data_IF_170730666922
#
_entry.id   IF_170730666922
#
_cell.length_a   1.000
_cell.length_b   1.000
_cell.length_c   1.000
_cell.angle_alpha   90.00
_cell.angle_beta   90.00
_cell.angle_gamma   90.00
#
_symmetry.space_group_name_H-M   'P 1'
#
loop_
_entity.id
_entity.type
_entity.pdbx_description
1 polymer ?
#
# COMPACT_ATOMS: atom_id res chain seq x y z
N UNK A 1 8.49 -26.49 -7.30
CA UNK A 1 7.79 -25.22 -6.94
C UNK A 1 6.60 -26.33 -6.32
N UNK A 2 6.47 -25.86 -4.75
CA UNK A 2 5.29 -27.21 -4.33
C UNK A 2 3.73 -25.68 -4.41
N UNK A 3 3.08 -26.61 -5.37
CA UNK A 3 1.48 -26.17 -5.22
C UNK A 3 0.32 -26.07 -3.85
N UNK A 4 1.00 -26.54 -3.12
CA UNK A 4 0.43 -26.69 -1.89
C UNK A 4 0.82 -24.94 -1.22
N UNK A 5 1.96 -24.49 -1.61
CA UNK A 5 1.98 -23.23 -0.78
C UNK A 5 0.98 -22.12 -1.53
N UNK A 6 1.55 -22.17 -2.80
CA UNK A 6 0.31 -21.51 -3.60
C UNK A 6 -1.29 -21.20 -3.09
N UNK A 7 -1.96 -22.32 -2.98
CA UNK A 7 -3.06 -23.14 -2.60
C UNK A 7 -3.46 -22.72 -1.10
N UNK A 8 -2.46 -23.05 -0.33
CA UNK A 8 -2.81 -22.12 1.07
C UNK A 8 -2.72 -20.42 1.04
N UNK A 9 -1.94 -19.89 0.62
CA UNK A 9 -1.97 -18.35 0.19
C UNK A 9 -3.09 -17.63 -0.56
N UNK A 10 -3.37 -18.85 -1.37
CA UNK A 10 -5.17 -18.14 -1.74
C UNK A 10 -6.20 -18.65 -1.36
N UNK A 11 -6.36 -19.39 -0.15
CA UNK A 11 -7.45 -19.50 0.93
C UNK A 11 -7.05 -18.77 2.04
N UNK A 12 -5.76 -17.79 2.05
CA UNK A 12 -5.39 -17.11 3.16
C UNK A 12 -4.79 -18.07 4.72
N UNK A 13 -4.72 -18.75 4.33
CA UNK A 13 -3.66 -19.95 5.11
C UNK A 13 -2.22 -19.76 5.06
N UNK A 14 -1.88 -18.05 5.67
CA UNK A 14 -0.12 -18.46 5.63
C UNK A 14 0.55 -18.97 6.47
N UNK A 15 0.01 -19.67 7.36
CA UNK A 15 0.36 -19.90 8.43
C UNK A 15 0.76 -21.67 7.73
N UNK A 16 0.04 -22.27 7.45
CA UNK A 16 0.40 -23.78 6.37
C UNK A 16 1.37 -22.95 5.04
N UNK A 17 1.15 -21.85 4.46
CA UNK A 17 1.85 -21.98 3.39
C UNK A 17 3.29 -21.72 4.15
N UNK A 18 3.51 -21.40 4.98
CA UNK A 18 4.71 -21.17 5.63
C UNK A 18 5.35 -22.06 5.63
N UNK A 19 4.49 -23.13 6.76
CA UNK A 19 5.38 -24.35 7.13
C UNK A 19 5.72 -24.82 5.94
N UNK A 20 5.35 -25.49 4.44
CA UNK A 20 5.60 -25.99 3.55
C UNK A 20 6.55 -25.59 2.76
N UNK A 21 6.59 -23.88 2.59
CA UNK A 21 7.97 -22.96 2.03
C UNK A 21 9.50 -23.35 3.00
N UNK A 22 9.24 -23.43 4.47
CA UNK A 22 10.38 -23.69 5.13
C UNK A 22 10.74 -25.38 4.90
N UNK A 23 9.54 -26.03 4.86
CA UNK A 23 9.98 -27.14 4.46
C UNK A 23 10.59 -27.36 3.30
N UNK A 24 10.43 -26.98 1.79
CA UNK A 24 10.57 -26.57 1.11
C UNK A 24 12.39 -26.42 0.89
N UNK A 25 12.67 -25.52 1.62
CA UNK A 25 13.93 -24.88 1.46
C UNK A 25 14.69 -25.49 2.41
N UNK A 26 14.74 -26.01 3.66
CA UNK A 26 14.92 -27.47 4.14
C UNK A 26 16.08 -28.36 3.02
N UNK A 27 14.83 -28.93 2.43
CA UNK A 27 15.56 -30.16 1.33
C UNK A 27 16.17 -29.29 0.32
N UNK A 28 15.42 -28.11 -0.40
CA UNK A 28 16.41 -27.26 -1.40
C UNK A 28 16.42 -26.42 -1.49
N UNK A 29 17.94 -26.08 -0.61
CA UNK A 29 18.21 -24.56 -0.13
C UNK A 29 19.14 -24.17 -1.59
N UNK A 30 19.27 -24.53 -2.08
CA UNK A 30 19.36 -23.51 -3.64
C UNK A 30 18.16 -23.44 -4.61
N UNK A 31 17.11 -23.54 -4.18
CA UNK A 31 16.05 -23.30 -4.72
C UNK A 31 15.55 -21.96 -4.27
N UNK A 32 15.46 -20.95 -4.89
CA UNK A 32 14.84 -19.37 -4.69
C UNK A 32 13.25 -19.52 -4.10
N UNK A 33 12.34 -20.22 -4.86
CA UNK A 33 10.99 -20.26 -4.66
C UNK A 33 11.25 -20.70 -3.44
N UNK A 34 11.78 -21.33 -2.26
CA UNK A 34 11.20 -21.73 -1.01
C UNK A 34 11.51 -20.77 0.00
N UNK A 35 12.56 -19.78 -0.30
CA UNK A 35 12.80 -18.89 0.08
C UNK A 35 11.57 -17.50 0.34
N UNK A 36 11.61 -17.37 -1.80
CA UNK A 36 10.21 -16.70 -1.85
C UNK A 36 9.19 -16.49 -1.23
N UNK A 37 8.44 -17.68 -1.39
CA UNK A 37 7.35 -18.36 -0.90
C UNK A 37 6.82 -18.53 0.52
N UNK A 38 8.35 -18.57 1.54
CA UNK A 38 8.53 -18.08 2.91
C UNK A 38 8.13 -16.52 2.99
N UNK A 39 8.72 -15.90 2.61
CA UNK A 39 9.03 -14.50 2.79
C UNK A 39 7.40 -14.26 2.20
N UNK A 40 7.05 -14.37 1.38
CA UNK A 40 5.27 -14.10 1.06
C UNK A 40 4.53 -14.68 1.94
N UNK A 41 4.74 -15.56 2.62
CA UNK A 41 3.97 -15.92 3.61
C UNK A 41 3.72 -15.28 4.64
N UNK A 42 4.98 -14.63 5.08
CA UNK A 42 5.59 -14.24 6.38
C UNK A 42 4.76 -12.70 6.30
N UNK A 43 5.07 -12.14 4.69
CA UNK A 43 4.29 -10.52 5.11
C UNK A 43 2.96 -11.11 4.73
N UNK A 44 2.00 -11.64 4.45
CA UNK A 44 0.39 -12.20 5.14
C UNK A 44 0.63 -12.18 5.97
N UNK A 45 1.66 -12.66 7.09
CA UNK A 45 1.39 -13.05 8.66
C UNK A 45 1.80 -11.49 9.20
N UNK A 46 2.69 -10.80 8.76
CA UNK A 46 2.81 -9.04 9.26
C UNK A 46 4.24 -9.17 9.86
N UNK A 47 5.04 -10.67 9.71
CA UNK A 47 6.64 -11.22 10.46
C UNK A 47 7.12 -10.47 9.37
N UNK A 48 7.64 -9.32 8.74
CA UNK A 48 8.61 -8.42 8.18
C UNK A 48 9.88 -9.08 8.36
N UNK A 49 10.15 -9.05 10.01
CA UNK A 49 11.81 -9.30 9.97
C UNK A 49 12.21 -10.38 9.73
N UNK A 50 11.07 -11.33 10.47
CA UNK A 50 11.74 -12.79 9.78
C UNK A 50 11.65 -13.34 7.95
N UNK A 51 10.85 -12.22 7.18
CA UNK A 51 10.57 -12.34 5.94
C UNK A 51 11.73 -11.22 5.14
N UNK A 52 12.65 -10.69 6.01
CA UNK A 52 13.65 -9.94 5.44
C UNK A 52 14.92 -10.79 5.66
N UNK A 53 14.87 -11.95 7.12
CA UNK A 53 16.00 -12.53 7.10
C UNK A 53 16.20 -13.84 6.21
N UNK A 54 14.87 -14.37 5.84
CA UNK A 54 14.95 -15.36 4.71
C UNK A 54 15.20 -15.07 3.25
N UNK A 55 14.86 -13.92 3.00
CA UNK A 55 15.59 -13.21 1.91
C UNK A 55 16.88 -12.57 1.54
N UNK A 56 17.51 -12.34 2.69
CA UNK A 56 18.75 -12.29 2.67
C UNK A 56 19.81 -13.56 2.81
N UNK A 57 19.05 -14.67 3.37
CA UNK A 57 19.55 -15.91 2.97
C UNK A 57 19.89 -16.11 1.35
N UNK A 58 18.38 -15.64 0.90
CA UNK A 58 18.47 -16.04 -0.74
C UNK A 58 18.70 -14.94 -1.88
N UNK A 59 19.35 -13.69 -0.78
CA UNK A 59 20.06 -12.70 -2.07
C UNK A 59 21.37 -12.95 -2.09
N UNK A 60 21.90 -13.93 -1.04
CA UNK A 60 23.56 -13.92 -0.89
C UNK A 60 23.37 -15.32 -1.64
N UNK A 61 22.60 -16.22 -1.90
CA UNK A 61 23.16 -17.09 -2.89
C UNK A 61 22.86 -16.50 -4.47
N UNK A 62 21.34 -16.09 -4.77
CA UNK A 62 20.97 -15.39 -5.68
C UNK A 62 21.13 -14.14 -5.62
N UNK A 63 22.20 -13.26 -5.74
CA UNK A 63 22.38 -11.87 -6.31
C UNK A 63 22.01 -10.82 -6.80
N UNK A 64 21.81 -11.63 -8.17
CA UNK A 64 21.55 -10.95 -9.21
C UNK A 64 20.22 -11.24 -9.96
N UNK A 65 19.26 -12.12 -9.03
CA UNK A 65 18.40 -12.59 -9.15
C UNK A 65 17.01 -11.46 -9.26
N UNK A 66 15.33 -10.93 -9.77
CA UNK A 66 14.52 -10.20 -10.07
C UNK A 66 14.19 -10.32 -8.97
N UNK A 67 13.82 -11.62 -8.84
CA UNK A 67 12.59 -12.00 -7.77
C UNK A 67 12.94 -11.46 -6.18
N UNK A 68 13.88 -12.14 -6.16
CA UNK A 68 14.50 -12.12 -4.67
C UNK A 68 14.72 -10.33 -4.71
N UNK A 69 15.54 -9.56 -5.64
CA UNK A 69 15.49 -8.38 -5.18
C UNK A 69 14.35 -7.72 -5.21
N UNK A 70 12.92 -8.07 -5.64
CA UNK A 70 12.35 -7.41 -5.73
C UNK A 70 11.12 -7.92 -4.32
N UNK A 71 11.35 -9.12 -3.69
CA UNK A 71 10.59 -9.58 -2.47
C UNK A 71 11.32 -8.72 -1.39
N UNK A 72 12.47 -8.65 -1.37
CA UNK A 72 13.52 -8.09 -0.62
C UNK A 72 13.00 -5.86 -0.21
N UNK A 73 12.75 -5.82 -1.58
CA UNK A 73 12.08 -4.05 -1.82
C UNK A 73 10.82 -4.64 -0.90
N UNK A 74 10.22 -5.21 -0.96
CA UNK A 74 8.68 -5.53 -0.40
C UNK A 74 8.82 -5.78 0.98
N UNK A 75 9.42 -6.57 1.40
CA UNK A 75 9.05 -7.01 2.86
C UNK A 75 10.22 -5.74 3.34
N UNK A 76 10.90 -4.66 3.11
CA UNK A 76 11.50 -4.02 3.83
C UNK A 76 10.45 -2.49 3.19
N UNK A 77 9.92 -2.60 2.23
CA UNK A 77 8.66 -1.82 2.27
C UNK A 77 7.44 -1.85 3.51
N UNK A 78 7.30 -3.23 3.78
CA UNK A 78 6.02 -3.47 4.45
C UNK A 78 6.92 -2.96 6.13
N UNK A 79 8.19 -3.31 6.62
CA UNK A 79 9.18 -3.26 8.12
C UNK A 79 8.88 -1.40 7.97
N UNK A 80 8.51 -0.80 7.15
CA UNK A 80 9.14 0.51 7.15
C UNK A 80 10.60 1.01 6.52
N UNK A 81 11.40 -0.09 6.75
CA UNK A 81 12.96 0.42 6.32
C UNK A 81 13.19 0.91 4.75
N UNK A 82 12.11 1.92 4.79
CA UNK A 82 12.51 2.85 3.64
C UNK A 82 13.04 2.50 2.69
N UNK A 83 14.57 3.18 3.09
CA UNK A 83 15.98 2.89 2.42
C UNK A 83 16.34 1.56 2.05
N UNK A 84 16.15 0.92 2.49
CA UNK A 84 16.43 -0.53 2.09
C UNK A 84 15.80 -1.01 1.01
N UNK A 85 14.38 -0.59 0.84
CA UNK A 85 13.25 -0.64 0.29
C UNK A 85 13.58 -0.44 -1.35
N UNK A 86 14.18 0.88 -1.50
CA UNK A 86 14.75 1.67 -2.41
C UNK A 86 15.71 0.81 -3.02
N UNK A 87 17.05 0.87 -2.43
CA UNK A 87 18.31 -0.05 -2.89
C UNK A 87 17.24 -1.39 -3.63
N UNK A 88 16.74 -2.49 -2.73
CA UNK A 88 16.01 -3.63 -3.73
C UNK A 88 15.08 -3.62 -4.69
N UNK A 89 14.24 -2.57 -4.59
CA UNK A 89 13.82 -2.43 -6.20
C UNK A 89 14.45 -1.60 -7.38
N UNK A 90 15.42 -0.47 -6.63
CA UNK A 90 16.33 -0.21 -7.71
C UNK A 90 17.14 -1.39 -8.26
N UNK A 91 17.81 -2.20 -7.52
CA UNK A 91 18.32 -3.11 -7.79
C UNK A 91 17.55 -4.31 -9.04
N UNK A 92 16.08 -4.58 -8.48
CA UNK A 92 15.25 -5.21 -8.96
C UNK A 92 14.87 -4.47 -10.59
N UNK A 93 15.15 -3.23 -10.50
CA UNK A 93 14.53 -2.61 -11.94
C UNK A 93 16.32 -2.33 -12.76
N UNK A 94 17.28 -2.79 -12.49
CA UNK A 94 18.60 -2.79 -12.78
C UNK A 94 18.44 -4.46 -14.06
N UNK A 95 17.66 -5.17 -13.46
CA UNK A 95 17.80 -6.73 -13.87
C UNK A 95 16.38 -6.37 -15.11
N UNK A 96 15.58 -6.22 -14.65
CA UNK A 96 14.19 -6.01 -15.39
C UNK A 96 13.75 -4.41 -15.47
N UNK A 97 14.49 -3.78 -15.98
CA UNK A 97 13.45 -2.34 -16.43
C UNK A 97 12.56 -1.75 -17.17
N UNK A 98 11.78 -3.07 -16.96
CA UNK A 98 10.21 -3.19 -17.77
C UNK A 98 9.19 -3.21 -16.53
N UNK A 99 9.32 -4.02 -15.68
CA UNK A 99 8.59 -4.53 -14.62
C UNK A 99 7.87 -3.32 -14.09
N UNK A 100 6.65 -3.08 -14.46
CA UNK A 100 5.78 -2.66 -13.79
C UNK A 100 5.10 -2.77 -12.30
N UNK A 101 5.51 -4.04 -11.33
CA UNK A 101 5.32 -3.89 -10.03
C UNK A 101 6.76 -3.69 -9.43
N UNK A 102 7.92 -3.46 -10.16
CA UNK A 102 9.40 -3.02 -9.40
C UNK A 102 9.19 -1.44 -9.39
N UNK A 103 8.46 -0.83 -10.46
CA UNK A 103 8.53 0.51 -10.65
C UNK A 103 7.70 0.76 -9.54
N UNK A 104 6.07 0.86 -9.83
CA UNK A 104 4.71 0.64 -8.60
C UNK A 104 5.75 0.67 -7.11
N UNK A 105 6.33 -0.99 -6.92
CA UNK A 105 7.20 -0.49 -5.17
C UNK A 105 7.99 0.56 -5.34
N UNK A 106 9.11 0.92 -6.05
CA UNK A 106 9.83 1.94 -6.00
C UNK A 106 9.51 3.63 -6.21
N UNK A 107 8.39 4.03 -6.75
CA UNK A 107 7.88 4.89 -6.76
C UNK A 107 6.97 5.00 -5.54
N UNK A 108 6.24 4.32 -5.19
CA UNK A 108 5.77 4.62 -3.45
C UNK A 108 6.48 4.37 -2.44
N UNK A 109 7.50 3.84 -2.47
CA UNK A 109 8.84 4.36 -1.74
C UNK A 109 9.75 5.48 -1.67
N UNK A 110 9.69 6.26 -2.82
CA UNK A 110 9.80 7.53 -3.20
C UNK A 110 9.17 8.52 -2.43
N UNK A 111 7.84 8.33 -2.60
CA UNK A 111 6.87 8.68 -2.22
C UNK A 111 7.04 8.85 -0.04
N UNK A 112 7.70 7.93 0.31
CA UNK A 112 7.47 7.43 2.11
C UNK A 112 8.93 8.00 2.34
N UNK A 113 10.18 8.53 1.06
CA UNK A 113 11.44 8.90 1.78
C UNK A 113 11.46 10.80 0.70
N UNK A 114 10.47 11.11 0.35
CA UNK A 114 9.51 12.20 0.17
C UNK A 114 10.89 13.21 -1.33
N UNK A 115 11.47 11.94 -1.92
CA UNK A 115 11.99 11.83 -3.04
C UNK A 115 10.76 11.99 -4.83
N UNK A 116 10.43 13.19 -4.36
CA UNK A 116 8.58 13.56 -4.91
C UNK A 116 9.39 13.67 -6.56
N UNK A 117 10.16 14.22 -7.51
CA UNK A 117 10.96 14.51 -8.82
C UNK A 117 10.56 13.26 -9.25
N UNK A 118 11.34 11.72 -8.63
CA UNK A 118 11.36 10.69 -8.88
C UNK A 118 10.27 9.79 -8.84
N UNK A 119 9.25 10.04 -8.09
CA UNK A 119 8.03 9.52 -7.44
C UNK A 119 7.30 9.64 -8.77
N UNK A 120 7.04 11.07 -9.16
CA UNK A 120 6.44 11.30 -10.41
C UNK A 120 6.95 11.53 -11.99
N UNK A 121 8.36 10.74 -11.63
CA UNK A 121 8.94 10.40 -13.46
C UNK A 121 8.37 8.88 -13.08
N UNK A 122 8.42 7.89 -12.10
CA UNK A 122 7.73 6.85 -12.22
C UNK A 122 6.48 6.41 -12.55
N UNK A 123 5.43 7.51 -11.99
CA UNK A 123 4.33 6.83 -12.01
C UNK A 123 4.31 7.61 -13.55
N UNK A 124 4.49 8.78 -13.96
CA UNK A 124 4.58 9.30 -15.11
C UNK A 124 4.71 8.10 -16.47
N UNK A 125 5.54 7.40 -15.56
CA UNK A 125 6.38 6.15 -16.95
C UNK A 125 5.51 5.21 -17.32
N UNK A 126 4.73 4.75 -15.85
CA UNK A 126 3.86 3.54 -15.78
C UNK A 126 2.49 3.91 -16.06
N UNK A 127 1.99 5.30 -16.15
CA UNK A 127 1.13 5.61 -16.92
C UNK A 127 1.23 5.64 -18.49
N UNK A 128 1.81 6.00 -19.28
CA UNK A 128 3.06 6.01 -20.50
C UNK A 128 2.69 4.53 -20.80
N UNK A 129 3.53 3.53 -19.73
CA UNK A 129 3.63 2.40 -20.33
C UNK A 129 2.09 1.32 -20.49
N UNK A 130 1.16 1.92 -19.86
CA UNK A 130 -0.02 1.19 -19.71
C UNK A 130 -1.02 2.47 -19.23
N UNK A 131 -2.09 2.90 -20.22
CA UNK A 131 -2.67 4.28 -19.71
C UNK A 131 -4.42 3.27 -19.34
N UNK A 132 -4.20 2.25 -18.89
CA UNK A 132 -5.10 1.40 -18.29
C UNK A 132 -4.72 0.81 -17.11
N UNK A 133 -3.76 1.40 -16.31
CA UNK A 133 -3.38 0.84 -15.00
C UNK A 133 -3.54 2.26 -13.97
N UNK A 134 -5.14 1.24 -13.60
CA UNK A 134 -5.73 2.84 -12.48
C UNK A 134 -4.68 2.36 -11.40
N UNK A 135 -3.93 1.80 -10.62
CA UNK A 135 -2.82 1.63 -9.51
C UNK A 135 -2.35 3.11 -9.75
N UNK A 136 -1.78 3.15 -11.10
CA UNK A 136 -0.54 3.75 -11.24
C UNK A 136 -1.08 5.44 -11.16
N UNK A 137 -2.31 6.06 -11.69
CA UNK A 137 -3.26 7.06 -11.87
C UNK A 137 -3.75 7.10 -9.98
N UNK A 138 -3.80 6.15 -9.07
CA UNK A 138 -4.27 6.43 -8.27
C UNK A 138 -3.41 6.54 -7.02
N UNK A 139 -2.08 6.06 -7.34
CA UNK A 139 -0.98 6.58 -6.46
C UNK A 139 -0.43 8.00 -6.70
N UNK A 140 -0.12 8.34 -8.07
CA UNK A 140 -0.10 9.08 -8.29
C UNK A 140 -1.17 10.46 -7.83
N UNK A 141 -1.81 10.35 -8.17
CA UNK A 141 -3.54 11.21 -7.24
C UNK A 141 -2.89 11.28 -5.96
N UNK A 142 -2.74 10.28 -4.85
CA UNK A 142 -2.56 10.35 -4.03
C UNK A 142 -1.39 10.77 -3.14
N UNK A 143 -0.63 10.77 -4.05
CA UNK A 143 0.84 11.19 -3.77
C UNK A 143 0.78 12.88 -4.08
N UNK A 144 0.20 13.51 -4.97
CA UNK A 144 0.14 14.96 -5.31
C UNK A 144 -1.16 15.64 -3.96
N UNK A 145 -1.92 14.74 -3.92
CA UNK A 145 -3.10 15.09 -2.46
C UNK A 145 -2.03 15.26 -1.00
N UNK A 146 -1.80 14.04 -0.79
CA UNK A 146 -0.85 14.18 0.30
C UNK A 146 0.31 15.42 0.60
N UNK A 147 0.90 15.94 -0.06
CA UNK A 147 1.60 16.92 -0.01
C UNK A 147 1.09 18.15 -0.76
N UNK A 148 -0.34 18.25 -0.99
CA UNK A 148 -1.14 19.68 -1.04
C UNK A 148 -0.45 20.25 -2.64
N UNK A 149 -0.29 19.35 -3.48
CA UNK A 149 0.27 19.71 -4.90
C UNK A 149 -0.68 19.56 -5.90
N UNK A 150 -0.60 20.41 -6.73
CA UNK A 150 -1.65 20.29 -7.77
C UNK A 150 -2.48 19.54 -7.78
N UNK A 151 -3.90 20.26 -6.92
CA UNK A 151 -5.11 19.20 -7.08
C UNK A 151 -5.86 18.68 -7.83
N UNK A 152 -5.74 19.78 -8.53
CA UNK A 152 -6.97 19.84 -9.85
C UNK A 152 -6.34 18.27 -10.95
N UNK A 153 -4.99 18.32 -10.68
CA UNK A 153 -4.14 17.43 -11.47
C UNK A 153 -4.62 15.96 -10.87
N UNK A 154 -4.51 16.09 -9.27
CA UNK A 154 -4.62 14.78 -8.88
C UNK A 154 -6.15 14.28 -9.03
N UNK A 155 -7.06 15.30 -9.17
CA UNK A 155 -8.41 15.06 -9.05
C UNK A 155 -8.50 14.35 -10.58
N UNK A 156 -7.96 15.01 -11.68
CA UNK A 156 -7.99 14.32 -13.10
C UNK A 156 -7.24 12.87 -13.15
N UNK A 157 -6.11 12.28 -12.17
CA UNK A 157 -5.73 10.86 -12.46
C UNK A 157 -6.62 9.90 -11.57
N UNK A 158 -7.17 10.71 -10.19
CA UNK A 158 -8.14 10.30 -9.66
C UNK A 158 -9.36 9.77 -10.23
N UNK A 159 -10.04 10.53 -11.22
CA UNK A 159 -11.06 10.10 -12.05
C UNK A 159 -10.63 9.12 -13.12
N UNK A 160 -9.35 8.93 -13.42
CA UNK A 160 -8.88 8.15 -14.37
C UNK A 160 -8.94 7.10 -13.54
N UNK A 161 -8.47 7.00 -12.61
CA UNK A 161 -8.38 5.53 -11.89
C UNK A 161 -9.66 4.92 -11.20
N UNK A 162 -10.85 5.90 -10.92
CA UNK A 162 -12.42 5.17 -10.97
C UNK A 162 -12.79 4.73 -12.51
N UNK A 163 -12.75 5.64 -12.95
CA UNK A 163 -13.20 5.42 -14.85
C UNK A 163 -13.09 4.01 -14.72
N UNK A 164 -11.41 3.40 -14.96
CA UNK A 164 -10.92 2.36 -15.16
C UNK A 164 -11.48 1.14 -14.15
N UNK A 165 -11.45 1.56 -13.00
CA UNK A 165 -11.87 0.20 -12.00
C UNK A 165 -12.68 0.99 -11.08
N UNK A 166 -14.40 1.20 -11.08
CA UNK A 166 -14.91 2.05 -10.21
C UNK A 166 -15.47 1.35 -8.57
N UNK A 167 -15.14 0.42 -8.42
CA UNK A 167 -15.04 -0.58 -7.40
C UNK A 167 -14.17 -0.69 -6.02
N UNK A 168 -13.56 -0.15 -6.55
CA UNK A 168 -12.33 0.21 -5.75
C UNK A 168 -11.81 1.12 -4.62
N UNK A 169 -12.09 0.39 -3.32
CA UNK A 169 -12.42 1.71 -2.30
C UNK A 169 -11.41 2.06 -1.58
N UNK A 170 -10.08 1.89 -2.44
CA UNK A 170 -9.10 3.15 -1.64
C UNK A 170 -8.65 4.03 -2.86
N UNK A 171 -9.51 4.25 -4.49
CA UNK A 171 -9.52 4.93 -5.25
C UNK A 171 -10.91 6.13 -5.18
N UNK A 172 -11.96 5.35 -4.46
CA UNK A 172 -13.27 6.15 -4.27
C UNK A 172 -12.75 7.15 -2.86
N UNK A 173 -11.63 6.49 -2.05
CA UNK A 173 -11.10 7.09 -0.85
C UNK A 173 -9.92 8.46 -1.26
N UNK A 174 -9.58 8.03 -2.11
CA UNK A 174 -8.25 9.03 -2.52
C UNK A 174 -8.93 10.32 -3.56
N UNK A 175 -10.11 9.72 -4.50
CA UNK A 175 -10.87 10.87 -5.19
C UNK A 175 -11.77 11.84 -3.59
N UNK A 176 -12.42 11.42 -2.65
CA UNK A 176 -13.01 11.81 -1.60
C UNK A 176 -11.71 12.55 -0.51
N UNK A 177 -10.48 12.41 -0.51
CA UNK A 177 -9.21 13.19 -0.17
C UNK A 177 -9.18 14.18 -0.89
N UNK A 178 -9.15 13.63 -2.30
CA UNK A 178 -8.94 15.52 -2.90
C UNK A 178 -9.89 16.33 -2.82
N UNK A 179 -11.29 16.11 -2.92
CA UNK A 179 -12.40 16.83 -2.95
C UNK A 179 -12.47 17.51 -1.37
N UNK A 180 -11.81 16.78 -0.12
CA UNK A 180 -12.02 17.50 0.71
C UNK A 180 -10.60 18.39 1.23
N UNK A 181 -9.70 18.13 0.46
CA UNK A 181 -8.50 19.42 -0.18
C UNK A 181 -9.18 20.45 -0.86
N UNK A 182 -9.62 20.01 -1.43
CA UNK A 182 -10.28 21.28 -2.46
C UNK A 182 -12.05 22.29 -1.75
N UNK A 183 -11.89 21.54 -0.31
CA UNK A 183 -12.68 22.38 0.57
C UNK A 183 -14.14 22.13 -0.43
N UNK A 184 -14.39 20.74 -1.27
CA UNK A 184 -16.03 20.23 -1.39
C UNK A 184 -16.50 19.39 -0.75
N UNK A 185 -17.01 19.36 0.74
CA UNK A 185 -16.90 18.38 1.81
C UNK A 185 -18.17 17.54 1.50
N UNK A 186 -19.30 17.64 0.84
CA UNK A 186 -20.68 17.19 0.40
C UNK A 186 -20.03 15.89 -0.40
N UNK A 187 -19.11 16.06 -1.39
CA UNK A 187 -18.64 15.31 -2.67
C UNK A 187 -17.59 14.53 -1.57
N UNK A 188 -17.02 15.07 -0.67
CA UNK A 188 -16.03 13.91 0.05
C UNK A 188 -16.57 13.22 0.57
N UNK A 189 -17.56 13.74 1.33
CA UNK A 189 -18.38 12.72 2.32
C UNK A 189 -18.95 11.75 1.26
N UNK A 190 -19.50 12.03 -0.05
CA UNK A 190 -19.95 11.06 -0.48
C UNK A 190 -19.43 10.13 -1.28
N UNK A 191 -18.12 10.00 -1.91
CA UNK A 191 -17.21 9.59 -2.54
C UNK A 191 -16.57 8.73 -1.40
N UNK A 192 -15.97 8.98 -0.41
CA UNK A 192 -15.54 8.08 1.22
C UNK A 192 -16.44 7.33 1.66
N UNK A 193 -18.08 7.64 1.80
CA UNK A 193 -19.28 6.59 2.18
C UNK A 193 -18.89 5.85 1.37
N UNK A 194 -19.02 6.06 -0.41
CA UNK A 194 -19.09 5.00 -1.09
C UNK A 194 -17.68 3.82 -1.15
N UNK A 195 -16.92 4.66 -0.97
CA UNK A 195 -15.40 3.62 -0.11
C UNK A 195 -15.67 2.52 0.57
N UNK A 196 -16.35 2.92 1.95
CA UNK A 196 -16.69 1.96 2.98
C UNK A 196 -17.84 1.24 2.42
N UNK A 197 -18.59 1.44 1.34
CA UNK A 197 -19.71 0.30 1.34
C UNK A 197 -18.42 -0.91 0.99
N UNK A 198 -17.62 -1.27 -0.18
CA UNK A 198 -16.36 -1.87 -0.82
C UNK A 198 -15.41 -2.45 0.46
N UNK A 199 -14.62 -1.26 1.54
CA UNK A 199 -13.93 -1.91 2.54
C UNK A 199 -14.28 -0.85 4.10
N UNK A 200 -15.07 -1.25 4.37
CA UNK A 200 -15.59 -0.97 6.43
C UNK A 200 -14.21 -0.91 7.39
N UNK A 201 -13.08 -1.52 6.06
CA UNK A 201 -11.90 -2.47 7.76
C UNK A 201 -10.76 -1.59 7.20
N UNK A 202 -10.69 -0.58 6.50
CA UNK A 202 -9.45 0.34 6.82
C UNK A 202 -9.76 1.41 7.66
N UNK A 203 -8.54 1.75 8.10
CA UNK A 203 -8.33 2.46 9.47
C UNK A 203 -8.04 4.10 8.68
N UNK A 204 -7.49 3.61 7.67
CA UNK A 204 -7.53 5.18 6.75
C UNK A 204 -8.75 5.79 6.27
N UNK A 205 -9.46 4.84 5.63
CA UNK A 205 -10.74 5.52 4.90
C UNK A 205 -11.71 6.07 6.07
N UNK A 206 -11.77 5.18 7.32
CA UNK A 206 -12.80 5.52 8.43
C UNK A 206 -11.78 6.90 8.77
N UNK A 207 -10.82 7.30 8.78
CA UNK A 207 -10.42 8.15 9.64
C UNK A 207 -10.43 9.46 8.80
N UNK A 208 -9.90 9.54 7.44
CA UNK A 208 -10.74 10.52 6.53
C UNK A 208 -12.37 10.63 6.64
N UNK A 209 -12.87 9.85 6.40
CA UNK A 209 -14.46 10.08 6.52
C UNK A 209 -14.97 10.69 7.81
N UNK A 210 -14.09 10.80 9.31
CA UNK A 210 -14.52 10.94 10.55
C UNK A 210 -13.92 12.64 9.94
N UNK A 211 -12.93 12.65 9.55
CA UNK A 211 -12.56 14.36 8.50
C UNK A 211 -13.31 15.27 7.96
N UNK A 212 -13.84 14.55 7.40
CA UNK A 212 -15.19 15.27 6.81
C UNK A 212 -15.84 15.10 7.34
N UNK A 213 -16.27 14.45 8.18
CA UNK A 213 -17.46 14.53 9.00
C UNK A 213 -17.64 15.69 10.13
N UNK A 214 -16.38 15.93 10.67
CA UNK A 214 -16.17 16.92 11.40
C UNK A 214 -16.47 18.08 10.14
N UNK A 215 -15.86 18.21 9.18
CA UNK A 215 -16.07 19.73 8.40
C UNK A 215 -17.47 20.30 7.63
N UNK A 216 -18.19 18.96 7.93
CA UNK A 216 -20.01 19.39 7.85
C UNK A 216 -20.52 18.85 9.30
N UNK A 217 -19.60 19.45 10.46
CA UNK A 217 -20.45 19.52 11.68
C UNK A 217 -20.70 18.41 12.40
N UNK A 218 -20.94 16.90 11.63
CA UNK A 218 -21.71 15.93 12.31
C UNK A 218 -20.47 15.40 13.51
N UNK A 219 -20.31 16.23 14.57
CA UNK A 219 -19.09 15.67 15.17
C UNK A 219 -19.52 13.78 16.08
N UNK A 220 -20.99 13.76 16.30
CA UNK A 220 -21.51 12.75 17.05
C UNK A 220 -21.17 11.48 16.00
N UNK A 221 -21.31 11.62 14.80
CA UNK A 221 -21.00 11.04 14.07
C UNK A 221 -19.31 10.54 13.58
N UNK A 222 -19.04 11.31 13.03
CA UNK A 222 -17.20 11.53 13.18
C UNK A 222 -16.53 10.83 13.99
N UNK A 223 -16.67 11.06 15.64
CA UNK A 223 -16.16 10.07 16.52
C UNK A 223 -16.38 8.66 16.81
N UNK A 224 -18.06 8.34 16.12
CA UNK A 224 -18.00 6.47 15.86
C UNK A 224 -16.95 6.29 14.96
N UNK A 225 -16.39 6.66 13.42
CA UNK A 225 -15.87 6.54 12.97
C UNK A 225 -14.58 6.67 13.43
N UNK A 226 -13.84 7.52 13.75
CA UNK A 226 -12.49 7.82 14.48
C UNK A 226 -12.46 6.45 15.68
N UNK A 227 -13.76 6.33 16.47
CA UNK A 227 -12.95 5.17 17.62
C UNK A 227 -13.15 3.48 16.56
N UNK A 228 -13.60 3.64 15.26
CA UNK A 228 -13.29 2.29 14.84
C UNK A 228 -12.37 2.32 13.69
N UNK A 229 -11.75 3.46 13.56
CA UNK A 229 -10.73 3.66 12.85
C UNK A 229 -9.30 3.00 14.14
N UNK A 230 -9.67 3.74 15.26
CA UNK A 230 -8.68 3.52 16.47
C UNK A 230 -8.69 2.22 16.77
N UNK A 231 -9.56 1.25 16.84
CA UNK A 231 -9.44 -0.15 17.07
C UNK A 231 -8.80 -1.06 15.60
N UNK A 232 -8.49 -0.17 14.62
CA UNK A 232 -7.64 -1.26 13.82
C UNK A 232 -6.42 -0.44 13.20
N UNK A 233 -6.06 0.71 14.56
CA UNK A 233 -4.65 1.07 14.51
C UNK A 233 -4.79 1.51 15.78
N UNK A 234 -4.52 0.55 16.87
CA UNK A 234 -4.36 1.25 18.45
C UNK A 234 -3.55 1.84 19.21
N UNK A 235 -2.41 1.70 18.58
CA UNK A 235 -1.20 2.44 18.63
C UNK A 235 -0.89 4.39 17.48
N UNK A 236 -2.33 4.51 17.22
CA UNK A 236 -2.21 5.95 16.43
C UNK A 236 -2.83 6.92 17.17
N UNK A 237 -1.64 7.73 17.55
CA UNK A 237 -1.35 8.98 18.84
C UNK A 237 -2.14 10.07 18.05
N UNK A 238 -2.21 10.25 17.07
CA UNK A 238 -2.61 11.44 16.79
C UNK A 238 -4.16 11.10 16.28
N UNK A 239 -4.65 10.00 15.88
CA UNK A 239 -6.09 9.67 16.09
C UNK A 239 -6.56 9.88 17.66
N UNK A 240 -5.95 9.42 18.45
CA UNK A 240 -6.22 9.70 20.02
C UNK A 240 -6.57 10.83 19.87
N UNK A 241 -5.39 11.80 19.83
CA UNK A 241 -5.36 13.20 20.19
C UNK A 241 -6.58 13.89 19.45
N UNK A 242 -6.89 13.77 18.10
CA UNK A 242 -8.10 14.18 17.72
C UNK A 242 -9.80 13.96 18.51
N UNK A 243 -9.61 12.60 18.70
CA UNK A 243 -11.22 12.07 19.52
C UNK A 243 -11.20 13.00 20.84
N UNK A 244 -9.90 12.88 21.43
CA UNK A 244 -10.30 13.77 22.93
C UNK A 244 -10.57 15.14 22.83
N UNK A 245 -10.13 15.56 21.44
CA UNK A 245 -10.25 17.24 21.31
C UNK A 245 -12.24 17.21 20.89
N UNK A 246 -12.50 16.54 20.95
CA UNK A 246 -13.60 16.53 20.47
C UNK A 246 -14.67 15.90 21.52
N UNK A 247 -14.07 15.16 22.58
CA UNK A 247 -14.87 14.93 23.54
C UNK A 247 -14.98 15.64 24.86
N UNK A 248 -14.16 16.71 24.70
CA UNK A 248 -14.09 17.47 25.70
C UNK A 248 -14.78 18.85 25.33
N UNK A 249 -15.47 19.14 24.00
CA UNK A 249 -16.66 20.33 23.80
C UNK A 249 -18.30 20.00 23.87
#
# INVERSE_FOLDING_TARGET
>A
MCIRDRVYRDIGRNDLALEVSKKHTSYYPNDKEGYINSSIALIGLQNFSESIDELNIAVSIFPNDFEVNYFLGLANYSARNFNEAEQFYSKSLLIDQKSVAAMHGLAMTYDQIEKWDKSDELYTKLIALNDRDAQAYNNFAYSLVERDEDLEYALTLAEKAIQISPDVSAYLDTIGWIYYKLFEFEKAKDFIAQALIYDDSSAVILEHYGDVLISVEEIDEALIFYNKALLLDEDNEQLQTKISSYESQ
#
